data_IF_526004190274
#
_entry.id   IF_526004190274
#
_cell.length_a   1.000
_cell.length_b   1.000
_cell.length_c   1.000
_cell.angle_alpha   90.00
_cell.angle_beta   90.00
_cell.angle_gamma   90.00
#
_symmetry.space_group_name_H-M   'P 1'
#
loop_
_entity.id
_entity.type
_entity.pdbx_description
1 polymer ?
#
# COMPACT_ATOMS: atom_id res chain seq x y z
N UNK A 1 21.56 5.36 5.10
CA UNK A 1 20.45 6.04 4.53
C UNK A 1 18.98 5.23 4.30
N UNK A 2 18.21 4.53 4.82
CA UNK A 2 17.18 3.51 4.75
C UNK A 2 16.03 3.84 3.81
N UNK A 3 16.30 3.57 2.36
CA UNK A 3 15.85 4.07 1.28
C UNK A 3 14.47 3.46 1.75
N UNK A 4 13.35 3.94 2.18
CA UNK A 4 11.89 3.31 2.22
C UNK A 4 11.92 2.42 1.54
N UNK A 5 12.25 0.49 2.03
CA UNK A 5 12.53 -0.48 1.50
C UNK A 5 11.82 -1.38 1.32
N UNK A 6 10.58 -0.78 0.53
CA UNK A 6 9.49 -1.71 0.38
C UNK A 6 9.19 -1.68 -1.31
N UNK A 7 8.38 -3.34 -1.36
CA UNK A 7 8.29 -3.14 -2.59
C UNK A 7 6.70 -2.62 -3.24
N UNK A 8 6.83 -1.80 -4.34
CA UNK A 8 5.37 -0.93 -4.29
C UNK A 8 4.18 -1.89 -4.95
N UNK A 9 3.17 -0.98 -4.15
CA UNK A 9 1.98 -1.73 -3.85
C UNK A 9 1.70 -2.69 -5.10
N UNK A 10 1.67 -2.15 -6.71
CA UNK A 10 1.67 -2.60 -7.89
C UNK A 10 2.30 -4.01 -7.77
N UNK A 11 3.36 -3.71 -7.53
CA UNK A 11 4.29 -4.82 -7.98
C UNK A 11 3.93 -5.74 -7.02
N UNK A 12 3.33 -5.91 -5.71
CA UNK A 12 2.87 -6.70 -4.46
C UNK A 12 1.62 -7.49 -5.17
N UNK A 13 0.75 -6.94 -5.92
CA UNK A 13 -0.18 -6.92 -6.40
C UNK A 13 -0.38 -8.22 -7.34
N UNK A 14 0.74 -8.17 -8.22
CA UNK A 14 1.15 -9.11 -9.40
C UNK A 14 0.57 -10.55 -8.33
N UNK A 15 0.15 -11.30 -9.53
CA UNK A 15 -0.69 -12.68 -9.33
C UNK A 15 -1.90 -12.89 -8.02
N UNK A 16 -2.00 -11.39 -7.59
CA UNK A 16 -2.96 -11.79 -6.23
C UNK A 16 -4.43 -10.96 -6.61
N UNK A 17 -5.56 -11.10 -6.44
CA UNK A 17 -6.62 -10.43 -6.19
C UNK A 17 -6.93 -8.80 -5.37
N UNK A 18 -7.86 -8.55 -5.66
CA UNK A 18 -8.20 -7.47 -3.97
C UNK A 18 -8.60 -8.08 -2.70
N UNK A 19 -9.55 -8.97 -3.00
CA UNK A 19 -10.06 -9.77 -1.89
C UNK A 19 -8.85 -10.44 -0.61
N UNK A 20 -7.65 -10.74 -1.68
CA UNK A 20 -6.71 -11.49 -1.10
C UNK A 20 -5.91 -10.25 -0.68
N UNK A 21 -5.36 -9.64 -1.33
CA UNK A 21 -4.57 -8.21 -0.39
C UNK A 21 -5.53 -7.26 0.78
N UNK A 22 -7.01 -7.61 0.54
CA UNK A 22 -7.58 -6.98 1.67
C UNK A 22 -7.39 -7.84 3.26
N UNK A 23 -7.27 -9.63 2.77
CA UNK A 23 -7.07 -10.13 4.08
C UNK A 23 -5.75 -9.87 4.63
N UNK A 24 -4.58 -9.71 3.48
CA UNK A 24 -2.98 -9.44 3.88
C UNK A 24 -3.33 -8.59 5.14
N UNK A 25 -3.82 -7.24 4.55
CA UNK A 25 -3.71 -5.98 4.68
C UNK A 25 -4.56 -5.69 6.18
N UNK A 26 -5.61 -6.62 6.36
CA UNK A 26 -6.49 -6.28 7.11
C UNK A 26 -7.31 -4.94 6.80
N UNK A 27 -7.39 -4.43 5.87
CA UNK A 27 -8.40 -3.52 5.06
C UNK A 27 -9.88 -4.32 4.49
N UNK A 28 -10.37 -3.30 4.23
CA UNK A 28 -11.70 -4.00 2.39
C UNK A 28 -11.06 -4.04 1.40
N UNK A 29 -11.76 -4.91 0.72
CA UNK A 29 -11.37 -4.55 -0.55
C UNK A 29 -11.79 -3.72 -1.47
N UNK A 30 -12.41 -2.58 -0.60
CA UNK A 30 -12.94 -1.21 -1.69
C UNK A 30 -11.60 -0.20 -1.05
N UNK A 31 -10.73 -0.58 -0.12
CA UNK A 31 -9.62 0.25 0.51
C UNK A 31 -8.36 -0.24 -0.45
N UNK A 32 -8.17 -1.24 -0.61
CA UNK A 32 -7.20 -1.99 -2.00
C UNK A 32 -7.44 -1.42 -3.19
N UNK A 33 -9.28 -1.36 -3.38
CA UNK A 33 -9.23 -0.56 -4.55
C UNK A 33 -8.98 0.76 -5.05
N UNK A 34 -9.17 1.38 -3.64
CA UNK A 34 -9.22 2.89 -3.78
C UNK A 34 -7.63 3.04 -3.91
N UNK A 35 -6.59 2.07 -2.94
CA UNK A 35 -5.62 2.26 -2.70
C UNK A 35 -4.45 2.20 -4.23
N UNK A 36 -5.25 1.05 -5.24
CA UNK A 36 -4.56 0.97 -6.45
C UNK A 36 -4.56 2.36 -7.81
N UNK A 37 -5.97 2.49 -7.14
CA UNK A 37 -6.46 3.62 -8.37
C UNK A 37 -5.97 5.03 -8.16
N UNK A 38 -5.70 5.43 -7.01
CA UNK A 38 -5.68 6.62 -6.50
C UNK A 38 -3.96 7.31 -6.99
N UNK A 39 -2.55 6.16 -7.06
CA UNK A 39 -1.80 6.68 -7.17
C UNK A 39 -0.72 6.73 -5.99
N UNK A 40 -1.41 6.74 -5.08
CA UNK A 40 -0.85 7.17 -3.44
C UNK A 40 0.92 5.94 -3.77
N UNK A 41 1.80 6.83 -3.62
CA UNK A 41 3.19 5.87 -3.14
C UNK A 41 2.71 4.76 -1.90
N UNK A 42 2.84 3.42 -2.40
CA UNK A 42 2.20 2.87 -0.91
C UNK A 42 3.09 1.41 -1.62
N UNK A 43 4.05 1.39 -0.09
CA UNK A 43 4.66 0.20 -0.32
C UNK A 43 4.61 -1.37 0.84
N UNK A 44 5.17 -2.16 0.81
CA UNK A 44 4.82 -3.35 1.01
C UNK A 44 6.12 -3.97 1.45
N UNK A 45 6.18 -4.13 3.06
CA UNK A 45 7.39 -4.53 3.54
C UNK A 45 7.15 -6.28 4.24
N UNK A 46 7.62 -7.37 4.39
CA UNK A 46 7.39 -7.95 4.89
C UNK A 46 7.91 -8.32 6.11
N UNK A 47 7.17 -8.55 7.22
CA UNK A 47 7.70 -8.72 8.77
C UNK A 47 8.47 -9.66 9.07
N UNK A 48 9.43 -9.43 10.31
CA UNK A 48 10.17 -10.83 10.77
C UNK A 48 9.36 -12.01 11.06
N UNK A 49 8.43 -11.38 11.92
CA UNK A 49 7.39 -12.58 12.07
C UNK A 49 6.83 -13.25 11.28
N UNK A 50 6.74 -12.84 10.16
CA UNK A 50 5.79 -13.36 9.27
C UNK A 50 4.90 -12.25 9.06
N UNK A 51 4.28 -12.15 7.80
CA UNK A 51 2.55 -11.34 7.11
C UNK A 51 3.17 -9.98 6.50
N UNK A 52 2.90 -9.08 6.35
CA UNK A 52 3.12 -8.16 5.66
C UNK A 52 2.60 -6.98 6.40
N UNK A 53 3.57 -5.80 6.09
CA UNK A 53 2.74 -4.72 6.36
C UNK A 53 2.89 -3.54 5.16
N UNK A 54 1.37 -2.92 4.52
CA UNK A 54 1.32 -1.61 3.71
C UNK A 54 2.00 -0.77 4.39
N UNK A 55 2.60 0.50 3.96
CA UNK A 55 2.84 1.65 4.52
C UNK A 55 2.65 2.86 3.56
N UNK A 56 1.87 4.00 3.08
CA UNK A 56 1.91 5.21 2.54
C UNK A 56 3.14 5.97 2.73
N UNK A 57 3.58 6.41 1.53
CA UNK A 57 4.92 7.62 1.59
C UNK A 57 4.38 8.57 0.79
N UNK A 58 3.89 9.82 1.57
CA UNK A 58 3.64 10.42 1.23
C UNK A 58 4.76 12.38 1.67
N UNK A 59 4.58 13.04 1.01
CA UNK A 59 5.07 14.68 1.57
C UNK A 59 4.03 15.80 2.22
N UNK A 60 4.01 15.75 3.31
CA UNK A 60 3.96 16.32 4.65
C UNK A 60 3.36 18.08 3.57
N UNK A 61 1.68 18.17 3.89
CA UNK A 61 1.75 19.90 3.49
C UNK A 61 1.63 19.29 1.03
N UNK A 62 1.70 18.76 0.97
CA UNK A 62 1.21 18.35 -0.13
C UNK A 62 -0.11 17.92 -0.62
N UNK A 63 -1.04 17.49 0.34
CA UNK A 63 -2.60 17.76 0.30
C UNK A 63 -3.41 18.62 -0.52
N UNK A 64 -3.69 18.82 -0.95
CA UNK A 64 -4.65 19.81 -2.17
C UNK A 64 -5.93 20.09 -1.22
N UNK A 65 -6.08 20.97 -0.87
CA UNK A 65 -7.20 21.26 -0.29
C UNK A 65 -8.17 21.16 -1.56
N UNK A 66 -9.05 20.56 -1.28
CA UNK A 66 -10.55 20.40 -2.32
C UNK A 66 -10.91 21.93 -2.28
N UNK A 67 -11.13 22.52 -3.53
CA UNK A 67 -11.21 23.55 -3.73
C UNK A 67 -12.94 23.88 -3.07
#
# INVERSE_FOLDING_TARGET
>A
MDEFTGLPLADFAKGKNQPELAGIFGVTQSAVSQMMKSGRDIRVRQLPEGGYQAYEIRVVGSRRKAA
#
